data_IF_072663197919
#
_entry.id   IF_072663197919
#
_cell.length_a   1.000
_cell.length_b   1.000
_cell.length_c   1.000
_cell.angle_alpha   90.00
_cell.angle_beta   90.00
_cell.angle_gamma   90.00
#
_symmetry.space_group_name_H-M   'P 1'
#
loop_
_entity.id
_entity.type
_entity.pdbx_description
1 polymer ?
#
# COMPACT_ATOMS: atom_id res chain seq x y z
N UNK A 1 14.49 2.00 -4.55
CA UNK A 1 13.94 0.41 -4.81
C UNK A 1 13.38 -0.63 -3.34
N UNK A 2 12.54 -1.46 -3.82
CA UNK A 2 12.21 -2.27 -2.72
C UNK A 2 13.03 -3.40 -2.66
N UNK A 3 13.47 -3.58 -0.75
CA UNK A 3 14.46 -4.58 -0.67
C UNK A 3 13.74 -5.72 -0.69
N UNK A 4 14.35 -7.08 -0.46
CA UNK A 4 13.93 -8.11 -0.51
C UNK A 4 12.82 -8.16 0.84
N UNK A 5 13.17 -7.99 1.58
CA UNK A 5 12.72 -7.77 3.46
C UNK A 5 11.79 -6.75 3.29
N UNK A 6 11.99 -5.93 2.59
CA UNK A 6 10.15 -5.12 2.18
C UNK A 6 9.23 -5.81 1.92
N UNK A 7 9.83 -6.40 0.66
CA UNK A 7 8.46 -6.76 0.10
C UNK A 7 8.16 -8.46 0.28
N UNK A 8 8.49 -9.27 1.29
CA UNK A 8 8.31 -9.86 2.06
C UNK A 8 7.29 -9.39 3.13
N UNK A 9 7.98 -8.41 3.65
CA UNK A 9 6.87 -7.50 4.84
C UNK A 9 5.52 -7.36 4.22
N UNK A 10 5.66 -6.87 3.16
CA UNK A 10 4.47 -6.06 2.41
C UNK A 10 3.17 -7.40 2.17
N UNK A 11 4.48 -8.45 1.45
CA UNK A 11 3.11 -9.55 1.13
C UNK A 11 2.47 -10.39 2.11
N UNK A 12 3.52 -10.22 3.16
CA UNK A 12 2.32 -10.69 4.56
C UNK A 12 1.31 -10.06 4.59
N UNK A 13 1.02 -8.76 4.46
CA UNK A 13 -0.08 -7.90 4.69
C UNK A 13 -1.22 -8.52 3.87
N UNK A 14 -1.24 -9.45 3.41
CA UNK A 14 -2.41 -10.10 1.96
C UNK A 14 -2.76 -11.07 3.32
N UNK A 15 -2.21 -11.13 4.28
CA UNK A 15 -3.32 -11.81 5.42
C UNK A 15 -3.71 -11.29 6.45
N UNK A 16 -5.16 -11.54 7.13
CA UNK A 16 -5.53 -10.76 7.98
C UNK A 16 -4.70 -10.49 9.30
N UNK A 17 -3.88 -11.69 9.58
CA UNK A 17 -3.46 -11.78 10.46
C UNK A 17 -2.54 -10.23 11.28
N UNK A 18 -1.68 -10.28 9.99
CA UNK A 18 -0.50 -9.48 9.97
C UNK A 18 -0.92 -7.90 9.42
N UNK A 19 -2.50 -8.22 8.69
CA UNK A 19 -2.78 -6.76 8.73
C UNK A 19 -3.62 -6.25 9.99
N UNK A 20 -3.79 -7.06 11.12
CA UNK A 20 -4.14 -6.59 12.29
C UNK A 20 -3.37 -6.30 13.02
N UNK A 21 -2.18 -7.39 13.44
CA UNK A 21 -1.00 -6.93 13.78
C UNK A 21 -0.45 -5.56 13.61
N UNK A 22 0.02 -5.15 12.35
CA UNK A 22 0.39 -4.42 12.08
C UNK A 22 0.13 -2.96 12.01
N UNK A 23 -1.13 -2.80 11.65
CA UNK A 23 -2.44 -1.96 11.48
C UNK A 23 -2.27 -1.26 10.22
N UNK A 24 -2.05 -2.31 9.18
CA UNK A 24 -1.37 -1.57 7.72
C UNK A 24 -1.94 -2.45 6.67
N UNK A 25 -2.50 -2.16 5.35
CA UNK A 25 -3.54 -2.87 4.81
C UNK A 25 -2.51 -2.34 3.11
N UNK A 26 -2.85 -3.02 2.44
CA UNK A 26 -2.78 -2.44 0.65
C UNK A 26 -3.66 -2.62 -0.30
N UNK A 27 -3.71 -1.58 -0.64
CA UNK A 27 -4.96 -1.51 -1.67
C UNK A 27 -4.64 -1.35 -3.49
N UNK A 28 -5.17 -1.89 -3.71
CA UNK A 28 -4.83 -2.45 -5.19
C UNK A 28 -5.81 -1.40 -6.51
N UNK A 29 -5.30 -0.68 -7.27
CA UNK A 29 -5.74 0.03 -8.37
C UNK A 29 -5.50 1.26 -8.18
N UNK A 30 -5.42 2.17 -9.16
CA UNK A 30 -5.47 3.57 -9.47
C UNK A 30 -6.41 4.55 -8.10
N UNK A 31 -7.24 4.23 -8.63
CA UNK A 31 -8.29 4.67 -8.20
C UNK A 31 -8.74 4.30 -6.64
N UNK A 32 -8.40 3.18 -6.01
CA UNK A 32 -8.51 3.28 -4.68
C UNK A 32 -7.25 3.77 -3.98
N UNK A 33 -6.18 3.74 -5.01
CA UNK A 33 -4.79 4.14 -3.94
C UNK A 33 -5.08 6.19 -4.12
N UNK A 34 -5.83 6.65 -4.85
CA UNK A 34 -6.25 7.94 -5.24
C UNK A 34 -6.91 8.28 -3.76
N UNK A 35 -8.14 7.35 -3.37
CA UNK A 35 -9.21 7.87 -2.70
C UNK A 35 -8.33 7.47 -1.25
N UNK A 36 -7.13 6.35 -0.66
CA UNK A 36 -6.62 6.77 -0.03
C UNK A 36 -5.74 7.31 0.66
N UNK A 37 -5.64 8.13 -0.22
CA UNK A 37 -4.58 9.01 -0.43
C UNK A 37 -5.30 10.63 0.25
N UNK A 38 -6.48 10.66 -0.33
CA UNK A 38 -7.36 11.40 -0.01
C UNK A 38 -8.05 11.35 2.01
N UNK A 39 -8.03 10.23 1.99
CA UNK A 39 -8.80 10.11 3.77
C UNK A 39 -7.49 10.03 4.54
N UNK A 40 -8.17 9.79 5.98
CA UNK A 40 -7.26 10.27 7.19
C UNK A 40 -5.79 8.75 6.83
N UNK A 41 -5.77 7.77 6.03
CA UNK A 41 -4.63 7.41 6.42
C UNK A 41 -3.33 7.67 5.79
N UNK A 42 -2.12 7.34 6.35
CA UNK A 42 -1.00 7.41 6.01
C UNK A 42 -0.54 6.42 5.16
N UNK A 43 -0.41 7.11 3.59
CA UNK A 43 0.15 6.31 2.75
C UNK A 43 1.91 6.52 3.16
N UNK A 44 2.41 4.76 3.52
CA UNK A 44 3.58 4.56 3.43
C UNK A 44 4.69 5.06 2.35
N UNK A 45 3.96 4.07 1.38
CA UNK A 45 4.95 3.68 0.09
C UNK A 45 3.67 3.47 -1.47
N UNK A 46 4.27 4.37 -2.43
CA UNK A 46 2.97 3.69 -3.39
C UNK A 46 4.20 2.46 -4.47
N UNK A 47 3.37 1.67 -4.82
CA UNK A 47 4.23 0.46 -5.26
C UNK A 47 3.80 0.13 -6.71
N UNK A 48 4.52 0.38 -7.80
CA UNK A 48 3.94 0.49 -9.23
C UNK A 48 5.06 -1.01 -9.92
N UNK A 49 4.04 -1.75 -10.54
CA UNK A 49 5.03 -2.73 -11.57
C UNK A 49 5.91 -1.61 -12.86
N UNK A 50 6.48 -2.08 -13.11
CA UNK A 50 7.37 -1.86 -14.40
C UNK A 50 6.23 -1.62 -15.53
N UNK A 51 5.82 -2.44 -16.15
CA UNK A 51 4.91 -2.21 -17.40
C UNK A 51 3.68 -0.89 -16.52
N UNK A 52 3.60 -1.00 -15.35
CA UNK A 52 2.40 0.19 -15.27
C UNK A 52 3.20 1.32 -15.07
N UNK A 53 4.30 1.60 -14.55
CA UNK A 53 5.15 2.89 -14.17
C UNK A 53 5.11 3.50 -16.21
N UNK A 54 5.55 2.60 -17.02
CA UNK A 54 5.72 2.94 -18.35
C UNK A 54 5.09 3.64 -19.38
N UNK A 55 3.81 2.70 -19.01
CA UNK A 55 2.41 3.24 -19.56
C UNK A 55 1.34 4.59 -18.97
N UNK A 56 1.91 5.03 -17.29
CA UNK A 56 1.57 5.79 -16.45
C UNK A 56 2.12 6.95 -16.10
N UNK A 57 3.26 7.19 -17.01
CA UNK A 57 4.52 8.22 -16.38
C UNK A 57 4.03 9.54 -16.01
N UNK A 58 2.69 9.52 -15.80
CA UNK A 58 2.27 10.74 -15.00
C UNK A 58 1.97 10.69 -14.02
N UNK A 59 1.45 9.43 -13.88
CA UNK A 59 1.07 9.13 -12.28
C UNK A 59 2.30 8.85 -11.76
N UNK A 60 3.39 8.59 -11.77
CA UNK A 60 4.57 8.31 -11.14
C UNK A 60 4.95 9.20 -10.66
N UNK A 61 5.41 10.34 -11.73
CA UNK A 61 5.49 12.03 -11.28
C UNK A 61 4.54 12.40 -10.09
N UNK A 62 3.31 12.42 -9.95
CA UNK A 62 2.52 12.89 -9.44
C UNK A 62 2.86 12.73 -8.10
N UNK A 63 3.07 10.81 -8.22
CA UNK A 63 3.31 10.68 -6.83
C UNK A 63 4.44 11.02 -6.10
N UNK A 64 5.43 10.62 -7.07
CA UNK A 64 7.21 10.65 -6.60
C UNK A 64 7.14 12.07 -5.82
N UNK A 65 6.64 13.08 -6.47
CA UNK A 65 6.88 14.35 -5.55
C UNK A 65 6.70 14.17 -4.36
N UNK A 66 5.95 13.94 -3.52
CA UNK A 66 5.26 13.84 -1.83
C UNK A 66 5.27 12.26 -1.76
N UNK A 67 5.42 11.53 -1.98
CA UNK A 67 5.58 9.93 -1.72
C UNK A 67 6.54 8.91 -1.87
N UNK A 68 6.76 8.23 -0.94
CA UNK A 68 7.52 7.15 -1.67
C UNK A 68 6.96 6.47 -2.29
N UNK A 69 7.78 6.20 -3.57
CA UNK A 69 7.32 5.67 -4.59
C UNK A 69 7.93 4.27 -5.46
N UNK A 70 8.05 3.42 -5.06
CA UNK A 70 9.09 2.21 -6.01
C UNK A 70 8.73 1.57 -6.95
N UNK A 71 9.33 1.46 -7.82
CA UNK A 71 8.44 0.39 -8.96
C UNK A 71 9.91 -0.96 -9.27
N UNK A 72 8.92 -1.72 -9.09
CA UNK A 72 9.14 -3.08 -8.95
C UNK A 72 8.69 -3.82 -10.13
N UNK A 73 9.47 -5.77 -10.58
CA UNK A 73 9.29 -6.09 -11.39
C UNK A 73 7.83 -6.75 -11.31
N UNK A 74 7.54 -7.22 -12.72
CA UNK A 74 5.97 -7.45 -12.95
C UNK A 74 5.84 -8.93 -11.45
N UNK A 75 6.68 -9.96 -11.15
CA UNK A 75 6.69 -11.00 -10.61
C UNK A 75 6.76 -10.47 -9.51
N UNK A 76 7.87 -9.54 -8.97
CA UNK A 76 7.37 -9.12 -7.57
C UNK A 76 6.21 -8.45 -7.13
N UNK A 77 5.40 -7.73 -7.90
CA UNK A 77 3.92 -7.41 -7.61
C UNK A 77 3.27 -7.97 -7.61
N UNK A 78 3.48 -9.18 -8.21
CA UNK A 78 2.01 -10.65 -8.08
C UNK A 78 2.30 -10.77 -6.48
N UNK A 79 3.29 -10.53 -5.91
CA UNK A 79 3.76 -11.45 -4.44
C UNK A 79 2.87 -10.22 -3.56
N UNK A 80 2.46 -8.98 -3.62
CA UNK A 80 1.79 -8.34 -2.68
C UNK A 80 0.38 -7.62 -3.98
N UNK A 81 -0.09 -8.64 -4.58
CA UNK A 81 -0.84 -8.35 -5.14
C UNK A 81 -1.81 -9.53 -5.06
N UNK A 82 -3.53 -9.13 -4.16
CA UNK A 82 -4.20 -10.35 -4.28
C UNK A 82 -5.25 -10.38 -5.26
N UNK A 83 -5.67 -10.32 -6.40
CA UNK A 83 -5.99 -9.91 -7.99
C UNK A 83 -5.56 -10.78 -8.65
N UNK A 84 -5.64 -11.64 -9.90
CA UNK A 84 -4.97 -12.30 -10.38
C UNK A 84 -4.74 -11.39 -11.68
N UNK A 85 -5.50 -10.55 -11.77
CA UNK A 85 -4.92 -9.79 -13.50
C UNK A 85 -4.51 -8.49 -12.79
N UNK A 86 -3.82 -8.23 -11.94
CA UNK A 86 -3.16 -6.50 -10.89
C UNK A 86 -2.77 -5.59 -11.97
N UNK A 87 -3.91 -4.71 -11.53
CA UNK A 87 -3.57 -3.10 -12.20
C UNK A 87 -2.29 -2.71 -12.68
N UNK A 88 -1.13 -3.18 -11.25
CA UNK A 88 0.31 -2.54 -11.65
C UNK A 88 0.17 -1.40 -10.51
N UNK A 89 -0.42 -0.95 -9.97
CA UNK A 89 -0.40 -0.04 -8.85
C UNK A 89 -1.03 -0.26 -7.44
N UNK A 90 -0.14 -0.32 -6.06
CA UNK A 90 -0.61 -0.60 -5.25
C UNK A 90 -0.03 0.61 -4.16
N UNK A 91 -0.68 0.83 -3.14
CA UNK A 91 -0.12 1.45 -1.68
C UNK A 91 -0.06 0.95 -0.30
N UNK A 92 0.69 1.34 -0.13
CA UNK A 92 0.39 0.45 1.09
C UNK A 92 0.15 1.62 2.87
N UNK A 93 -0.87 1.48 3.24
CA UNK A 93 -1.56 2.33 3.87
C UNK A 93 -1.74 1.63 5.58
N UNK A 94 -1.25 2.76 6.47
CA UNK A 94 -1.39 2.77 7.77
C UNK A 94 -2.88 3.36 8.71
N UNK A 95 -3.53 2.59 9.51
CA UNK A 95 -4.76 2.73 9.76
C UNK A 95 -4.25 3.86 11.09
N UNK A 96 -4.82 5.50 10.93
CA UNK A 96 -4.12 6.13 11.99
C UNK A 96 -4.94 5.75 13.35
N UNK A 97 -3.54 5.86 14.19
CA UNK A 97 -3.42 5.39 15.43
C UNK A 97 -4.41 6.34 16.42
N UNK A 98 -5.43 5.95 16.79
CA UNK A 98 -5.69 6.85 17.66
C UNK A 98 -5.54 7.04 18.80
N UNK A 99 -5.27 7.98 19.56
CA UNK A 99 -4.34 8.13 21.09
C UNK A 99 -5.01 7.95 21.93
N UNK A 100 -6.42 7.96 21.36
CA UNK A 100 -7.71 7.90 22.64
C UNK A 100 -8.34 5.83 22.49
N UNK A 101 -7.74 5.63 22.39
CA UNK A 101 -7.97 4.07 22.15
C UNK A 101 -8.49 3.74 23.10
N UNK A 102 -8.85 4.85 22.69
CA UNK A 102 -8.90 4.54 23.75
C UNK A 102 -9.61 4.16 23.51
N UNK A 103 -9.43 3.50 24.02
CA UNK A 103 -9.57 3.61 24.15
C UNK A 103 -10.61 3.37 24.33
N UNK A 104 -10.62 2.84 24.55
CA UNK A 104 -11.14 2.27 24.20
C UNK A 104 -11.84 2.00 24.47
N UNK A 105 -11.82 1.86 24.51
CA UNK A 105 -12.55 1.33 24.91
C UNK A 105 -12.58 1.84 24.64
N UNK A 106 -12.43 1.69 24.66
CA UNK A 106 -12.92 1.11 24.54
C UNK A 106 -13.37 0.52 24.17
N UNK A 107 -13.37 0.06 24.57
CA UNK A 107 -14.00 -0.41 24.19
C UNK A 107 -14.69 -0.47 23.58
N UNK A 108 -14.27 -0.89 23.61
CA UNK A 108 -14.58 -1.45 22.96
C UNK A 108 -14.98 -1.31 23.35
N UNK A 109 -15.02 -1.72 23.04
CA UNK A 109 -14.94 -2.15 22.61
C UNK A 109 -15.20 -2.34 22.35
#
# INVERSE_FOLDING_TARGET
>A
MLTQNELKYYSALLQKKYRQQEQKFIVEGKRLVEEALKSNYKCEVVIMSEFYAKKDHSTVEKFSKHLRTEIITEDNFKKIAETKAPQGIAAVVSIPSSPIKISKDEKLI
#
